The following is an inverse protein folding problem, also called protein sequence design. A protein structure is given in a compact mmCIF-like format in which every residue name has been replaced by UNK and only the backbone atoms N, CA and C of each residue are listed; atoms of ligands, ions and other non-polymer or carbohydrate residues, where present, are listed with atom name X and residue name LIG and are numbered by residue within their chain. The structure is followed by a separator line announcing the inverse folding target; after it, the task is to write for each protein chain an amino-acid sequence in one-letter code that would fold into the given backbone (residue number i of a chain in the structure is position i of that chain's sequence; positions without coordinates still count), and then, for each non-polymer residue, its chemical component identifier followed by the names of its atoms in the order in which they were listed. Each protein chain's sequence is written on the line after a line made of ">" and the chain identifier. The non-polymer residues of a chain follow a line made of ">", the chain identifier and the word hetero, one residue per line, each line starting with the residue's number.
data_IF_847827109186
#
_entry.id   IF_847827109186
#
_cell.length_a   1.000
_cell.length_b   1.000
_cell.length_c   1.000
_cell.angle_alpha   90.00
_cell.angle_beta   90.00
_cell.angle_gamma   90.00
#
_symmetry.space_group_name_H-M   'P 1'
#
loop_
_entity.id
_entity.type
_entity.pdbx_description
1 polymer ?
#
# COMPACT_ATOMS: atom_id res chain seq x y z
N UNK A 1 34.39 -52.31 45.14
CA UNK A 1 32.97 -52.35 45.13
C UNK A 1 32.79 -52.10 43.30
N UNK A 2 32.13 -53.46 43.49
CA UNK A 2 31.24 -54.08 42.20
C UNK A 2 30.34 -52.96 41.87
N UNK A 3 30.45 -53.54 39.97
CA UNK A 3 29.94 -54.82 39.44
C UNK A 3 28.42 -54.24 39.01
N UNK A 4 27.90 -54.44 37.80
CA UNK A 4 28.77 -55.50 36.67
C UNK A 4 27.87 -55.15 35.74
N UNK A 5 28.25 -55.02 34.03
CA UNK A 5 27.64 -55.88 32.66
C UNK A 5 26.09 -55.54 32.54
N UNK A 6 25.73 -56.54 31.37
CA UNK A 6 25.70 -56.13 30.22
C UNK A 6 24.62 -56.93 28.81
N UNK A 7 24.86 -56.75 28.47
CA UNK A 7 23.92 -57.56 26.96
C UNK A 7 22.78 -56.87 26.31
N UNK A 8 22.63 -57.10 25.20
CA UNK A 8 22.13 -57.53 23.88
C UNK A 8 20.85 -58.21 24.07
N UNK A 9 20.12 -58.28 22.78
CA UNK A 9 20.39 -58.03 21.27
C UNK A 9 19.46 -58.37 20.51
N UNK A 10 18.73 -57.71 19.44
CA UNK A 10 18.17 -58.45 18.23
C UNK A 10 16.97 -58.69 18.57
N UNK A 11 16.07 -57.94 17.91
CA UNK A 11 15.41 -58.71 16.65
C UNK A 11 13.81 -59.97 17.36
N UNK A 12 12.71 -59.31 16.99
CA UNK A 12 11.84 -59.46 16.22
C UNK A 12 10.68 -59.33 15.61
N UNK A 13 10.78 -59.21 13.88
CA UNK A 13 9.94 -58.74 13.03
C UNK A 13 7.68 -59.27 13.25
N UNK A 14 7.52 -58.48 12.97
CA UNK A 14 5.96 -59.12 12.85
C UNK A 14 5.62 -58.17 11.82
N UNK A 15 5.65 -59.22 10.55
CA UNK A 15 5.09 -58.35 9.66
C UNK A 15 3.38 -58.23 9.82
N UNK A 16 2.34 -56.87 8.98
CA UNK A 16 1.54 -57.06 8.46
C UNK A 16 1.36 -56.24 7.46
N UNK A 17 1.15 -57.09 6.40
CA UNK A 17 1.03 -57.17 4.66
C UNK A 17 -0.20 -56.67 4.74
N UNK A 18 -0.75 -56.00 3.60
CA UNK A 18 -1.99 -55.89 3.59
C UNK A 18 -2.16 -55.05 2.27
N UNK A 19 -1.56 -55.88 0.91
CA UNK A 19 -1.77 -55.60 -0.45
C UNK A 19 -2.69 -54.12 -1.07
N UNK A 20 -1.56 -53.66 -2.17
CA UNK A 20 -1.86 -52.32 -3.21
C UNK A 20 -3.69 -52.83 -3.68
N UNK A 21 -4.48 -51.85 -4.05
CA UNK A 21 -4.78 -51.99 -5.14
C UNK A 21 -5.87 -50.95 -5.91
N UNK A 22 -6.31 -49.75 -6.73
CA UNK A 22 -7.82 -49.39 -7.39
C UNK A 22 -7.88 -47.83 -6.62
N UNK A 23 -7.06 -46.81 -6.68
CA UNK A 23 -7.66 -45.86 -7.05
C UNK A 23 -7.56 -45.26 -8.69
N UNK A 24 -8.21 -45.05 -9.31
CA UNK A 24 -8.98 -44.21 -10.62
C UNK A 24 -9.37 -43.47 -10.26
N UNK A 25 -9.13 -41.67 -11.39
CA UNK A 25 -9.82 -40.95 -10.59
C UNK A 25 -11.27 -40.98 -11.38
N UNK A 26 -12.11 -39.99 -10.48
CA UNK A 26 -13.21 -39.48 -11.06
C UNK A 26 -13.43 -37.66 -11.34
N UNK A 27 -13.07 -37.07 -12.26
CA UNK A 27 -13.71 -36.03 -12.95
C UNK A 27 -15.46 -35.88 -12.74
N UNK A 28 -15.77 -35.05 -12.17
CA UNK A 28 -17.34 -34.22 -12.27
C UNK A 28 -17.48 -33.24 -12.57
N UNK A 29 -17.86 -32.50 -13.46
CA UNK A 29 -18.16 -30.41 -13.46
C UNK A 29 -18.84 -30.36 -12.52
N UNK A 30 -18.90 -29.33 -11.85
CA UNK A 30 -19.93 -28.46 -11.29
C UNK A 30 -19.97 -27.27 -12.06
N UNK A 31 -20.97 -26.57 -12.24
CA UNK A 31 -21.57 -26.00 -13.47
C UNK A 31 -21.50 -24.64 -12.75
N UNK A 32 -21.62 -23.71 -12.93
CA UNK A 32 -22.01 -22.06 -12.86
C UNK A 32 -23.29 -22.12 -13.27
N UNK A 33 -24.13 -21.70 -12.36
CA UNK A 33 -25.20 -21.24 -12.18
C UNK A 33 -25.83 -21.18 -10.79
N UNK A 34 -25.65 -20.48 -9.76
CA UNK A 34 -26.67 -19.56 -9.40
C UNK A 34 -26.29 -18.25 -8.65
N UNK A 35 -26.33 -16.90 -8.63
CA UNK A 35 -25.82 -15.96 -8.02
C UNK A 35 -25.82 -14.89 -9.00
N UNK A 36 -27.14 -14.64 -9.67
CA UNK A 36 -26.97 -13.21 -10.57
C UNK A 36 -28.42 -12.70 -10.86
N UNK A 37 -29.16 -12.82 -9.70
CA UNK A 37 -30.88 -12.30 -10.11
C UNK A 37 -30.94 -11.62 -8.80
N UNK A 38 -30.32 -10.63 -8.03
CA UNK A 38 -31.41 -9.51 -7.19
C UNK A 38 -30.68 -8.40 -7.14
N UNK A 39 -29.93 -7.65 -8.03
CA UNK A 39 -28.73 -6.25 -7.93
C UNK A 39 -29.15 -5.35 -9.39
N UNK A 40 -30.33 -5.81 -9.62
CA UNK A 40 -30.51 -5.16 -10.73
C UNK A 40 -32.34 -4.84 -10.69
N UNK A 41 -32.69 -3.41 -10.04
CA UNK A 41 -33.71 -2.65 -10.72
C UNK A 41 -33.61 -1.42 -9.45
N UNK A 42 -32.95 -0.65 -9.88
CA UNK A 42 -33.07 1.09 -9.57
C UNK A 42 -32.09 2.16 -9.19
N UNK A 43 -31.23 1.97 -10.43
CA UNK A 43 -30.97 3.84 -10.55
C UNK A 43 -30.75 3.79 -12.42
N UNK A 44 -32.17 5.14 -12.27
CA UNK A 44 -32.49 5.79 -13.23
C UNK A 44 -31.23 7.36 -13.28
N UNK A 45 -30.33 6.98 -14.71
CA UNK A 45 -29.67 7.77 -14.44
C UNK A 45 -29.90 9.27 -14.80
N UNK A 46 -30.12 10.03 -14.20
CA UNK A 46 -30.14 11.59 -14.51
C UNK A 46 -29.21 12.09 -14.67
N UNK A 47 -28.46 12.61 -16.27
CA UNK A 47 -27.46 13.02 -16.51
C UNK A 47 -27.18 14.61 -16.66
N UNK A 48 -26.37 14.73 -15.37
CA UNK A 48 -26.63 16.69 -15.23
C UNK A 48 -25.21 16.96 -13.96
N UNK A 49 -23.58 16.56 -14.54
CA UNK A 49 -22.92 17.09 -14.15
C UNK A 49 -22.13 17.70 -14.75
N UNK A 50 -22.34 18.85 -14.91
CA UNK A 50 -21.09 20.10 -15.55
C UNK A 50 -20.51 20.75 -14.52
N UNK A 51 -19.30 20.30 -14.06
CA UNK A 51 -18.50 20.93 -13.28
C UNK A 51 -17.29 20.73 -13.31
N UNK A 52 -16.58 21.93 -13.52
CA UNK A 52 -15.02 22.52 -14.21
C UNK A 52 -14.30 21.74 -13.19
N UNK A 53 -13.70 20.66 -13.85
CA UNK A 53 -12.26 19.96 -13.40
C UNK A 53 -10.59 20.99 -13.56
N UNK A 54 -10.38 21.75 -13.30
CA UNK A 54 -9.33 22.67 -13.53
C UNK A 54 -8.19 21.37 -14.13
N UNK A 55 -8.27 21.83 -15.31
CA UNK A 55 -7.03 20.80 -16.37
C UNK A 55 -5.75 20.91 -16.27
N UNK A 56 -5.22 20.14 -15.28
CA UNK A 56 -3.85 19.97 -14.96
C UNK A 56 -3.21 19.67 -15.99
N UNK A 57 -1.87 20.39 -16.91
CA UNK A 57 -1.63 19.62 -17.67
C UNK A 57 -0.44 18.36 -17.32
N UNK A 58 -0.61 17.21 -17.27
CA UNK A 58 0.23 16.38 -16.81
C UNK A 58 -0.01 15.11 -17.21
N UNK A 59 0.70 14.11 -16.75
CA UNK A 59 0.12 12.32 -16.66
C UNK A 59 -0.71 12.29 -15.49
N UNK A 60 -1.36 11.17 -15.16
CA UNK A 60 -1.84 10.83 -14.27
C UNK A 60 -0.94 10.44 -13.05
N UNK A 61 0.18 9.62 -13.59
CA UNK A 61 1.17 9.60 -12.75
C UNK A 61 1.65 11.19 -12.20
N UNK A 62 1.89 11.91 -12.82
CA UNK A 62 2.52 13.38 -12.43
C UNK A 62 1.29 13.93 -11.47
N UNK A 63 0.02 13.48 -11.86
CA UNK A 63 -0.92 14.11 -10.73
C UNK A 63 -1.01 13.31 -9.24
N UNK A 64 -0.56 11.94 -9.03
CA UNK A 64 -0.45 11.15 -8.66
C UNK A 64 0.75 11.69 -7.80
N UNK A 65 1.32 11.32 -8.17
CA UNK A 65 2.69 12.26 -7.26
C UNK A 65 2.60 13.56 -6.14
N UNK A 66 1.76 14.27 -7.03
CA UNK A 66 1.50 15.74 -7.02
C UNK A 66 0.86 15.50 -5.79
N UNK A 67 -0.06 14.89 -5.61
CA UNK A 67 -1.03 14.79 -4.46
C UNK A 67 -0.14 13.87 -3.00
N UNK A 68 0.47 12.93 -3.85
CA UNK A 68 1.31 11.89 -2.24
C UNK A 68 2.32 13.56 -1.88
N UNK A 69 2.68 14.29 -2.62
CA UNK A 69 3.91 14.93 -2.29
C UNK A 69 2.97 16.24 -1.25
N UNK A 70 1.75 16.65 -1.85
CA UNK A 70 0.88 17.88 -1.21
C UNK A 70 0.63 17.39 0.01
N UNK A 71 -0.30 16.03 0.33
CA UNK A 71 -1.07 15.09 0.97
C UNK A 71 0.51 15.12 2.81
N UNK A 72 0.86 14.52 1.91
CA UNK A 72 2.54 14.06 2.75
C UNK A 72 2.05 12.84 3.67
N UNK A 73 0.75 11.77 3.09
CA UNK A 73 0.22 10.59 3.75
C UNK A 73 -0.29 10.09 2.38
N UNK A 74 -0.02 8.95 3.03
CA UNK A 74 -1.01 7.47 1.69
C UNK A 74 -1.56 7.05 3.26
N UNK A 75 -3.03 6.94 2.66
CA UNK A 75 -3.50 5.47 3.58
C UNK A 75 -3.24 3.96 3.31
N UNK A 76 -3.23 3.19 3.68
CA UNK A 76 -3.13 1.80 3.08
C UNK A 76 -4.07 0.97 3.93
N UNK A 77 -4.90 0.32 3.23
CA UNK A 77 -6.37 -0.26 3.72
C UNK A 77 -6.21 -1.97 3.63
N UNK A 78 -6.28 -2.52 4.96
CA UNK A 78 -6.77 -3.65 4.67
C UNK A 78 -7.63 -4.25 4.83
N UNK A 79 -8.57 -5.02 4.69
CA UNK A 79 -9.46 -5.37 5.23
C UNK A 79 -10.18 -6.84 4.97
N UNK A 80 -11.30 -7.28 5.51
CA UNK A 80 -11.44 -8.86 5.34
C UNK A 80 -12.59 -8.79 4.44
N UNK A 81 -12.66 -7.96 3.80
CA UNK A 81 -13.59 -8.20 2.13
C UNK A 81 -13.84 -7.30 1.76
N UNK A 82 -14.65 -6.84 0.60
CA UNK A 82 -14.97 -5.87 -0.21
C UNK A 82 -15.55 -4.98 0.60
N UNK A 83 -17.00 -4.99 0.86
CA UNK A 83 -17.44 -4.20 1.61
C UNK A 83 -17.00 -3.50 2.74
N UNK A 84 -16.66 -4.13 3.86
CA UNK A 84 -15.87 -3.54 4.54
C UNK A 84 -14.80 -2.56 4.70
N UNK A 85 -14.02 -2.99 3.49
CA UNK A 85 -12.92 -1.82 2.44
C UNK A 85 -13.67 -0.41 1.90
N UNK A 86 -14.86 -1.12 1.61
CA UNK A 86 -15.54 0.52 0.77
C UNK A 86 -15.85 1.49 2.06
N UNK A 87 -16.43 0.86 3.00
CA UNK A 87 -16.72 1.55 4.24
C UNK A 87 -15.85 2.50 5.19
N UNK A 88 -14.90 1.32 5.30
CA UNK A 88 -13.42 2.43 6.06
C UNK A 88 -12.87 2.88 5.13
N UNK A 89 -13.05 2.97 3.52
CA UNK A 89 -12.33 3.95 2.80
C UNK A 89 -12.80 5.38 2.70
N UNK A 90 -14.70 5.00 2.56
CA UNK A 90 -15.04 6.03 2.56
C UNK A 90 -15.39 6.71 4.22
N UNK A 91 -15.12 6.09 4.96
CA UNK A 91 -14.46 6.94 6.14
C UNK A 91 -13.39 7.68 6.46
N UNK A 92 -12.47 7.17 5.93
CA UNK A 92 -11.05 7.69 5.91
C UNK A 92 -10.80 8.98 4.75
N UNK A 93 -11.68 8.85 3.41
CA UNK A 93 -11.39 9.58 2.33
C UNK A 93 -12.50 11.28 2.93
N UNK A 94 -14.00 10.59 3.65
CA UNK A 94 -14.20 11.60 4.73
C UNK A 94 -13.82 12.45 5.50
N UNK A 95 -12.94 11.80 6.00
CA UNK A 95 -12.26 12.76 7.05
C UNK A 95 -10.87 13.34 6.42
N UNK A 96 -10.76 13.43 5.02
CA UNK A 96 -9.46 14.22 4.12
C UNK A 96 -8.69 13.26 3.51
N UNK A 97 -8.50 12.35 3.64
CA UNK A 97 -7.38 11.26 2.78
C UNK A 97 -7.66 11.56 1.29
N UNK A 98 -6.50 12.30 0.76
CA UNK A 98 -6.71 12.06 -1.22
C UNK A 98 -5.84 10.89 -1.35
N UNK A 99 -4.77 10.20 -0.84
CA UNK A 99 -4.56 9.40 -1.49
C UNK A 99 -4.41 8.27 -0.82
N UNK A 100 -5.30 7.17 -1.16
CA UNK A 100 -5.29 5.30 -0.46
C UNK A 100 -5.18 4.08 -1.33
N UNK A 101 -4.17 3.38 -0.76
CA UNK A 101 -4.38 1.92 -1.45
C UNK A 101 -5.21 1.46 -0.61
N UNK A 102 -5.71 0.19 -1.64
CA UNK A 102 -6.05 -0.89 -0.77
C UNK A 102 -5.29 -2.08 -1.58
N UNK A 103 -5.19 -3.19 0.05
CA UNK A 103 -3.89 -4.23 -0.18
C UNK A 103 -4.79 -5.40 -1.14
N UNK A 104 -3.59 -5.90 -1.62
CA UNK A 104 -3.98 -6.86 -2.21
C UNK A 104 -4.41 -8.30 -1.46
N UNK A 105 -4.25 -8.43 -0.32
CA UNK A 105 -4.12 -9.67 0.83
C UNK A 105 -6.18 -8.91 1.35
N UNK A 106 -7.02 -7.96 0.77
CA UNK A 106 -8.17 -7.66 1.03
C UNK A 106 -8.99 -8.52 -0.02
N UNK A 107 -9.85 -9.89 -0.07
CA UNK A 107 -11.21 -10.16 -0.72
C UNK A 107 -11.55 -9.37 -1.02
N UNK A 108 -11.66 -9.60 -2.71
CA UNK A 108 -12.45 -8.34 -3.31
C UNK A 108 -11.87 -6.93 -3.34
N UNK A 109 -10.28 -7.07 -3.27
CA UNK A 109 -10.03 -5.63 -3.77
C UNK A 109 -9.85 -4.63 -5.28
N UNK A 110 -10.41 -6.11 -6.05
CA UNK A 110 -10.71 -5.24 -7.40
C UNK A 110 -12.13 -4.60 -7.70
N UNK A 111 -13.10 -5.11 -7.14
CA UNK A 111 -14.53 -4.94 -6.94
C UNK A 111 -14.53 -3.48 -5.85
N UNK A 112 -13.87 -3.63 -4.69
CA UNK A 112 -13.91 -2.85 -3.98
C UNK A 112 -13.13 -1.11 -4.61
N UNK A 113 -12.28 -1.45 -5.40
CA UNK A 113 -11.56 -0.51 -6.19
C UNK A 113 -11.89 0.32 -7.41
N UNK A 114 -13.09 -0.97 -7.62
CA UNK A 114 -13.87 -0.01 -9.11
C UNK A 114 -15.24 0.84 -8.44
N UNK A 115 -15.62 0.31 -6.98
CA UNK A 115 -16.45 1.39 -6.45
C UNK A 115 -16.04 2.50 -6.27
N UNK A 116 -14.74 2.47 -5.33
CA UNK A 116 -14.49 3.51 -5.17
C UNK A 116 -13.69 4.70 -5.87
N UNK A 117 -13.57 4.20 -6.69
CA UNK A 117 -12.98 5.20 -7.82
C UNK A 117 -14.20 6.14 -8.85
N UNK A 118 -15.42 4.80 -9.16
CA UNK A 118 -16.75 5.56 -9.10
C UNK A 118 -17.00 6.88 -8.28
N UNK A 119 -17.20 6.66 -7.17
CA UNK A 119 -17.60 7.32 -5.81
C UNK A 119 -16.83 8.72 -5.24
N UNK A 120 -15.51 8.18 -6.22
CA UNK A 120 -14.30 9.62 -5.38
C UNK A 120 -13.59 10.02 -6.33
N UNK A 121 -14.11 10.23 -8.06
CA UNK A 121 -13.27 10.03 -9.14
C UNK A 121 -12.09 11.28 -8.72
N UNK A 122 -11.85 11.87 -7.97
CA UNK A 122 -10.97 12.83 -7.45
C UNK A 122 -9.82 12.38 -6.78
N UNK A 123 -9.96 11.23 -6.01
CA UNK A 123 -8.73 11.28 -5.48
C UNK A 123 -8.38 10.13 -5.51
N UNK A 124 -7.04 9.70 -5.19
CA UNK A 124 -5.66 9.48 -5.99
C UNK A 124 -6.15 7.74 -4.88
N UNK A 125 -6.58 6.68 -5.80
CA UNK A 125 -6.67 5.52 -5.37
C UNK A 125 -6.29 4.66 -5.97
N UNK A 126 -5.37 3.71 -5.47
CA UNK A 126 -4.51 2.57 -5.79
C UNK A 126 -4.64 1.79 -5.08
N UNK A 127 -3.73 0.27 -5.81
CA UNK A 127 -3.82 -1.06 -5.20
C UNK A 127 -2.12 -1.52 -4.45
N UNK A 128 -1.93 -1.74 -3.16
CA UNK A 128 -1.14 -2.33 -2.50
C UNK A 128 -0.60 -3.53 -2.79
N UNK A 129 0.58 -4.04 -2.37
CA UNK A 129 1.47 -5.52 -2.34
C UNK A 129 0.77 -6.41 -3.76
N UNK A 130 0.74 -5.39 -4.98
CA UNK A 130 0.55 -6.02 -6.49
C UNK A 130 2.02 -6.37 -6.38
N UNK A 131 2.21 -7.89 -6.69
CA UNK A 131 3.31 -8.67 -6.71
C UNK A 131 3.52 -9.05 -8.34
N UNK A 132 3.22 -9.34 -9.17
CA UNK A 132 2.91 -9.69 -10.63
C UNK A 132 2.19 -7.99 -11.59
N UNK A 133 2.72 -9.20 -12.75
CA UNK A 133 1.83 -7.95 -13.93
C UNK A 133 0.21 -8.60 -14.34
N UNK A 134 0.22 -9.51 -13.56
CA UNK A 134 -1.59 -9.74 -13.67
C UNK A 134 -2.47 -8.87 -13.38
N UNK A 135 -2.11 -9.16 -11.89
CA UNK A 135 -2.41 -7.93 -10.59
C UNK A 135 -2.61 -6.81 -11.10
N UNK A 136 -1.38 -6.17 -11.95
CA UNK A 136 -1.29 -5.12 -11.56
C UNK A 136 -2.14 -4.59 -13.36
N UNK A 137 -2.34 -5.35 -14.40
CA UNK A 137 -3.49 -4.76 -15.25
C UNK A 137 -4.92 -4.80 -14.47
N UNK A 138 -4.97 -5.75 -13.87
CA UNK A 138 -6.28 -6.21 -13.32
C UNK A 138 -6.68 -4.53 -12.46
N UNK A 139 -6.14 -4.31 -11.50
CA UNK A 139 -5.88 -3.22 -10.78
C UNK A 139 -5.91 -1.71 -11.84
N UNK A 140 -5.77 -1.90 -13.10
CA UNK A 140 -5.38 -0.72 -14.21
C UNK A 140 -6.68 -0.62 -14.54
N UNK A 141 -7.31 -1.89 -14.43
CA UNK A 141 -8.77 -1.80 -15.62
C UNK A 141 -9.71 -1.69 -14.31
N UNK A 142 -9.25 -1.81 -13.28
CA UNK A 142 -10.41 -1.09 -12.18
C UNK A 142 -10.19 0.24 -12.20
N UNK A 143 -9.48 0.88 -12.36
CA UNK A 143 -8.99 2.22 -12.55
C UNK A 143 -8.00 2.52 -11.21
N UNK A 144 -7.40 1.96 -11.07
CA UNK A 144 -6.10 2.22 -9.79
C UNK A 144 -5.16 3.12 -10.60
N UNK A 145 -4.96 4.38 -10.10
CA UNK A 145 -4.25 5.27 -10.43
C UNK A 145 -2.53 5.28 -9.89
N UNK A 146 -2.68 4.62 -8.88
CA UNK A 146 -1.44 3.90 -8.57
C UNK A 146 -1.23 2.50 -7.98
N UNK A 147 0.27 2.05 -8.31
CA UNK A 147 0.41 0.57 -7.72
C UNK A 147 1.40 0.63 -6.88
N UNK A 148 0.85 -0.29 -6.04
CA UNK A 148 2.44 -0.06 -4.69
C UNK A 148 2.68 -1.64 -4.53
N UNK A 149 4.26 -2.19 -4.29
CA UNK A 149 4.70 -3.10 -3.96
C UNK A 149 5.80 -3.15 -2.75
N UNK A 150 5.67 -4.26 -2.10
CA UNK A 150 7.15 -4.10 -0.91
C UNK A 150 8.34 -4.35 -1.29
N UNK A 151 8.57 -5.12 -2.97
CA UNK A 151 10.06 -4.85 -3.39
C UNK A 151 9.47 -4.72 -4.76
N UNK A 152 10.81 -4.40 -5.36
CA UNK A 152 11.26 -3.62 -7.07
C UNK A 152 10.10 -4.60 -7.83
N UNK A 153 9.18 -4.80 -8.95
CA UNK A 153 8.86 -6.04 -9.42
C UNK A 153 8.89 -5.01 -10.91
N UNK A 154 10.13 -5.59 -11.53
CA UNK A 154 10.38 -5.28 -12.98
C UNK A 154 9.50 -5.08 -13.79
N UNK A 155 8.81 -5.70 -14.06
CA UNK A 155 7.67 -6.67 -15.08
C UNK A 155 6.69 -5.22 -14.56
N UNK A 156 6.53 -4.91 -13.68
CA UNK A 156 5.16 -4.38 -13.58
C UNK A 156 5.96 -2.65 -14.11
N UNK A 157 6.73 -2.14 -13.25
CA UNK A 157 7.50 -0.71 -14.41
C UNK A 157 7.90 -0.84 -15.71
N UNK A 158 8.07 -2.06 -16.57
CA UNK A 158 8.09 -2.04 -18.17
C UNK A 158 6.58 -1.65 -18.69
N UNK A 159 5.65 -2.57 -18.11
CA UNK A 159 4.13 -2.90 -18.46
C UNK A 159 3.19 -1.69 -18.01
N UNK A 160 3.53 -0.87 -17.38
CA UNK A 160 2.78 0.39 -17.02
C UNK A 160 3.21 1.41 -17.99
N UNK A 161 2.21 1.48 -18.89
CA UNK A 161 2.51 2.22 -20.11
C UNK A 161 2.61 4.14 -19.40
N UNK A 162 3.69 4.71 -19.99
CA UNK A 162 4.21 5.65 -19.44
C UNK A 162 3.27 6.81 -19.06
N UNK A 163 2.86 7.36 -17.88
CA UNK A 163 1.94 8.41 -17.38
C UNK A 163 0.82 7.78 -17.34
N UNK A 164 -0.14 6.59 -17.52
CA UNK A 164 -1.19 5.83 -17.05
C UNK A 164 -1.24 5.85 -15.84
N UNK A 165 -0.67 5.17 -14.91
CA UNK A 165 -0.41 5.32 -13.68
C UNK A 165 0.59 5.01 -12.78
N UNK A 166 1.00 5.48 -11.39
CA UNK A 166 2.35 5.99 -10.97
C UNK A 166 2.67 4.60 -10.30
N UNK A 167 3.63 3.87 -10.87
CA UNK A 167 4.33 2.70 -9.87
C UNK A 167 5.23 3.25 -8.89
N UNK A 168 5.09 2.51 -7.37
CA UNK A 168 5.74 3.10 -6.56
C UNK A 168 6.64 1.66 -5.87
N UNK A 169 7.75 1.13 -6.36
CA UNK A 169 8.30 0.11 -6.10
C UNK A 169 8.80 0.01 -4.77
N UNK A 170 9.14 -1.32 -3.73
CA UNK A 170 9.59 -0.79 -2.54
C UNK A 170 11.01 -1.53 -2.46
N UNK A 171 11.34 -0.75 -1.83
CA UNK A 171 13.24 -0.98 -1.35
C UNK A 171 13.22 -1.07 0.05
N UNK A 172 14.52 -1.53 0.09
CA UNK A 172 15.18 -1.83 1.92
C UNK A 172 16.34 -0.76 1.33
N UNK A 173 17.42 -1.69 0.69
CA UNK A 173 18.76 -0.91 0.56
C UNK A 173 19.03 0.46 -0.14
N UNK A 174 20.31 0.91 -0.39
CA UNK A 174 20.73 2.06 -0.89
C UNK A 174 21.02 1.89 -2.12
N UNK A 175 21.69 0.36 -2.76
CA UNK A 175 21.67 -0.25 -4.03
C UNK A 175 19.75 -0.21 -4.79
N UNK A 176 19.10 -1.29 -3.57
CA UNK A 176 17.88 -1.27 -4.79
C UNK A 176 17.13 -0.19 -4.46
N UNK A 177 17.65 0.77 -3.77
CA UNK A 177 17.03 2.17 -4.30
C UNK A 177 17.41 3.01 -5.19
N UNK A 178 19.31 3.18 -5.72
CA UNK A 178 19.26 3.43 -6.61
C UNK A 178 18.82 2.61 -8.05
N UNK A 179 18.49 1.61 -7.97
CA UNK A 179 18.18 0.40 -9.28
C UNK A 179 16.82 1.25 -9.90
N UNK A 180 15.95 1.13 -8.82
CA UNK A 180 14.59 1.47 -8.70
C UNK A 180 14.46 2.76 -9.41
N UNK A 181 15.30 3.71 -8.75
CA UNK A 181 15.31 4.85 -9.21
C UNK A 181 15.99 5.18 -11.10
N UNK A 182 16.82 4.65 -11.34
CA UNK A 182 17.16 4.27 -12.25
C UNK A 182 16.68 3.47 -13.38
N UNK A 183 15.55 2.45 -12.98
CA UNK A 183 15.40 2.08 -13.50
C UNK A 183 13.69 2.94 -14.03
N UNK A 184 13.94 4.12 -13.52
CA UNK A 184 12.37 4.68 -14.03
C UNK A 184 11.78 5.28 -13.02
N UNK A 185 11.86 4.49 -11.94
CA UNK A 185 10.81 4.91 -10.55
C UNK A 185 10.67 6.31 -10.65
N UNK A 186 9.32 6.86 -10.09
CA UNK A 186 9.54 8.31 -10.02
C UNK A 186 9.25 8.48 -8.35
N UNK A 187 9.38 7.65 -7.99
CA UNK A 187 9.33 7.73 -6.07
C UNK A 187 9.65 6.66 -5.82
N UNK A 188 10.13 5.58 -4.56
CA UNK A 188 10.62 4.31 -4.18
C UNK A 188 9.83 4.24 -2.98
N UNK A 189 9.23 3.25 -2.16
CA UNK A 189 9.00 3.19 -1.06
C UNK A 189 9.81 2.33 -0.61
N UNK A 190 10.56 3.29 0.83
CA UNK A 190 11.28 2.81 1.88
C UNK A 190 10.78 1.71 2.77
N UNK A 191 10.74 0.14 2.89
CA UNK A 191 9.94 -0.30 3.52
C UNK A 191 10.80 -1.45 4.23
N UNK A 192 10.97 -2.26 5.10
CA UNK A 192 9.80 -1.93 6.37
C UNK A 192 10.77 -0.78 7.07
N UNK A 193 10.49 0.38 7.10
CA UNK A 193 11.36 1.90 7.69
C UNK A 193 11.32 1.35 9.34
N UNK A 194 10.58 1.12 10.22
CA UNK A 194 10.48 1.16 11.56
C UNK A 194 11.72 0.45 11.70
N UNK A 195 11.61 -0.99 11.16
CA UNK A 195 12.82 -1.80 11.30
C UNK A 195 14.36 -1.12 11.23
N UNK A 196 14.70 -0.16 10.27
CA UNK A 196 15.82 -0.09 9.77
C UNK A 196 15.90 0.88 10.36
N UNK A 197 15.76 2.02 11.12
CA UNK A 197 16.10 2.70 12.26
C UNK A 197 15.06 3.70 12.03
N UNK A 198 14.29 4.11 11.11
CA UNK A 198 12.86 5.08 11.04
C UNK A 198 13.62 6.26 10.32
N UNK A 199 13.74 7.36 10.59
CA UNK A 199 13.42 8.67 10.49
C UNK A 199 15.44 8.73 10.55
N UNK A 200 16.07 7.90 11.33
CA UNK A 200 17.87 7.87 11.07
C UNK A 200 18.16 7.63 9.50
N UNK A 201 17.17 6.06 9.06
CA UNK A 201 17.70 5.23 7.83
C UNK A 201 17.67 6.73 6.91
N UNK A 202 16.27 7.00 6.69
CA UNK A 202 16.09 7.86 5.42
C UNK A 202 16.75 9.48 5.60
N UNK A 203 17.22 9.53 6.76
CA UNK A 203 18.13 10.46 6.44
C UNK A 203 19.22 9.75 6.13
N UNK A 204 19.90 8.71 6.43
CA UNK A 204 21.23 8.54 6.03
C UNK A 204 21.15 8.31 4.57
N UNK A 205 19.95 7.65 3.77
CA UNK A 205 20.05 6.89 2.21
C UNK A 205 19.85 8.62 2.01
N UNK A 206 19.19 9.50 2.69
CA UNK A 206 19.03 11.11 1.48
C UNK A 206 20.53 11.23 1.27
N UNK A 207 21.65 11.56 2.32
CA UNK A 207 22.69 11.77 2.01
C UNK A 207 23.50 11.35 0.70
N UNK A 208 23.31 10.50 0.35
CA UNK A 208 23.98 10.09 -1.11
C UNK A 208 23.14 10.78 -2.55
N UNK A 209 21.89 10.59 -1.98
CA UNK A 209 20.55 10.45 -2.68
C UNK A 209 19.57 11.75 -2.85
N UNK A 210 20.15 12.97 -2.35
CA UNK A 210 19.30 14.01 -2.32
C UNK A 210 17.89 14.28 -3.48
N UNK A 211 18.15 14.14 -4.44
CA UNK A 211 17.19 13.78 -5.41
C UNK A 211 15.98 12.90 -5.86
N UNK A 212 16.35 11.52 -5.61
CA UNK A 212 15.55 10.48 -4.96
C UNK A 212 14.21 10.40 -3.99
N UNK A 213 12.83 10.48 -4.68
CA UNK A 213 11.47 10.91 -3.74
C UNK A 213 11.74 9.26 -3.41
N UNK A 214 11.15 9.43 -1.93
CA UNK A 214 11.14 8.41 -1.53
C UNK A 214 9.84 8.56 -0.47
N UNK A 215 9.22 7.11 -0.74
CA UNK A 215 7.94 7.74 0.31
C UNK A 215 8.73 6.17 1.76
N UNK A 216 7.93 6.53 2.86
CA UNK A 216 8.43 5.79 3.83
C UNK A 216 7.31 5.02 4.49
N UNK A 217 7.66 3.45 4.80
CA UNK A 217 6.13 2.86 5.12
C UNK A 217 6.98 2.07 6.06
N UNK A 218 5.32 1.61 6.74
CA UNK A 218 5.39 0.53 8.42
C UNK A 218 5.89 1.30 9.41
N UNK A 219 4.64 0.52 10.55
CA UNK A 219 5.50 1.10 11.78
C UNK A 219 4.97 2.58 12.01
N UNK A 220 4.59 3.58 11.29
CA UNK A 220 4.53 4.85 11.47
C UNK A 220 3.34 5.14 12.15
N UNK A 221 3.28 5.87 13.31
CA UNK A 221 2.18 6.45 14.54
C UNK A 221 1.92 8.12 13.92
N UNK A 222 0.32 7.81 14.25
CA UNK A 222 0.02 9.34 13.95
C UNK A 222 0.43 9.95 15.15
N UNK A 223 1.40 11.14 15.47
CA UNK A 223 2.01 11.58 16.18
C UNK A 223 3.00 12.78 15.72
N UNK A 224 2.77 13.87 16.62
CA UNK A 224 3.67 14.96 15.81
C UNK A 224 4.94 15.23 15.89
N UNK A 225 5.89 14.38 16.06
CA UNK A 225 7.01 14.38 16.43
C UNK A 225 7.77 13.40 15.78
N UNK A 226 7.27 12.06 15.55
CA UNK A 226 8.02 10.90 14.50
C UNK A 226 7.16 10.75 13.36
N UNK A 227 6.14 11.03 13.03
CA UNK A 227 5.65 11.17 11.24
C UNK A 227 6.10 12.86 10.76
N UNK A 228 5.86 13.62 11.86
CA UNK A 228 6.59 15.12 10.85
C UNK A 228 8.24 15.46 10.81
N UNK A 229 8.77 14.18 11.62
CA UNK A 229 10.35 13.82 11.47
C UNK A 229 10.64 13.42 9.91
N UNK A 230 9.88 12.17 10.10
CA UNK A 230 9.64 11.92 8.42
C UNK A 230 9.90 12.59 7.49
N UNK A 231 8.94 13.04 7.21
CA UNK A 231 8.51 14.16 6.65
C UNK A 231 9.62 15.21 6.32
N UNK A 232 10.01 15.76 7.45
CA UNK A 232 10.28 16.96 7.53
C UNK A 232 11.93 16.42 8.42
N UNK A 233 12.81 15.93 7.35
CA UNK A 233 14.39 16.18 7.40
C UNK A 233 14.85 17.54 7.25
N UNK A 234 15.64 18.14 8.61
CA UNK A 234 15.91 19.49 8.55
C UNK A 234 17.15 18.99 8.40
N UNK A 235 18.48 18.99 7.22
CA UNK A 235 19.94 19.45 7.68
C UNK A 235 20.12 20.82 8.11
N UNK A 236 20.82 21.25 9.45
CA UNK A 236 21.90 22.47 9.80
C UNK A 236 23.22 21.66 9.31
N UNK A 237 23.34 23.17 8.15
CA UNK A 237 24.94 23.27 8.09
C UNK A 237 24.98 24.94 7.95
N UNK A 238 25.28 25.48 8.75
CA UNK A 238 26.32 26.52 8.98
C UNK A 238 27.01 27.22 7.51
N UNK A 239 26.69 27.87 6.47
CA UNK A 239 27.88 28.39 5.02
C UNK A 239 27.20 27.73 4.16
N UNK A 240 26.06 28.38 3.92
CA UNK A 240 25.82 28.38 2.13
C UNK A 240 25.10 27.92 1.52
N UNK A 241 24.38 26.68 1.51
CA UNK A 241 23.22 26.00 1.22
C UNK A 241 22.92 24.08 1.82
N UNK A 242 21.73 23.84 2.22
CA UNK A 242 21.11 22.69 2.68
C UNK A 242 19.94 22.78 2.67
N UNK A 243 19.14 21.79 2.44
CA UNK A 243 18.12 21.12 2.62
C UNK A 243 18.48 19.65 2.08
N UNK A 244 18.05 19.18 3.37
CA UNK A 244 17.70 17.61 3.27
C UNK A 244 16.05 17.28 3.89
N UNK A 245 15.32 17.24 2.52
CA UNK A 245 13.62 16.77 2.60
C UNK A 245 14.05 15.29 3.01
N UNK A 246 13.03 15.13 4.13
CA UNK A 246 12.83 13.66 4.56
C UNK A 246 11.88 12.61 3.02
N UNK A 247 11.26 11.85 3.84
CA UNK A 247 10.55 10.99 3.10
C UNK A 247 9.89 12.30 1.92
N UNK A 248 9.02 12.31 0.97
CA UNK A 248 7.64 13.36 0.38
C UNK A 248 6.59 12.56 0.75
N UNK A 249 6.33 11.38 1.76
CA UNK A 249 5.36 10.95 2.07
C UNK A 249 5.66 9.86 3.27
N UNK A 250 4.43 9.36 3.68
CA UNK A 250 4.35 8.62 4.88
C UNK A 250 3.23 7.71 4.65
N UNK A 251 3.35 6.18 4.70
CA UNK A 251 2.17 5.35 4.74
C UNK A 251 1.64 4.63 5.76
N UNK A 252 0.72 5.29 6.32
CA UNK A 252 -0.28 5.07 7.21
C UNK A 252 -1.44 3.59 6.78
N UNK A 253 -1.09 2.70 7.81
CA UNK A 253 -1.88 2.01 7.81
C UNK A 253 -2.92 1.87 9.37
N UNK A 254 -2.79 0.78 10.42
CA UNK A 254 -3.23 1.06 11.84
C UNK A 254 -3.09 2.04 12.33
N UNK A 255 -2.80 2.84 11.72
CA UNK A 255 -2.49 4.44 12.66
C UNK A 255 -3.76 5.17 12.07
N UNK A 256 -4.43 4.86 10.66
CA UNK A 256 -5.69 4.82 10.20
C UNK A 256 -6.87 4.05 10.82
N UNK A 257 -6.38 2.77 10.07
CA UNK A 257 -7.29 1.64 9.90
C UNK A 257 -7.10 1.04 11.47
N UNK A 258 -7.55 1.59 12.20
CA UNK A 258 -6.99 1.05 13.67
C UNK A 258 -7.77 -0.26 14.03
N UNK A 259 -6.95 -1.35 14.32
CA UNK A 259 -7.71 -2.80 14.48
C UNK A 259 -9.00 -3.39 15.13
N UNK A 260 -9.21 -2.66 16.33
CA UNK A 260 -10.31 -2.39 17.31
C UNK A 260 -11.76 -1.98 16.78
N UNK A 261 -11.58 -1.00 15.35
CA UNK A 261 -12.42 -0.24 15.46
C UNK A 261 -12.43 -1.00 13.99
N UNK A 262 -11.78 -1.14 13.31
CA UNK A 262 -12.22 -2.34 11.82
C UNK A 262 -12.64 -3.28 12.35
N UNK A 263 -12.61 -3.96 13.47
CA UNK A 263 -13.23 -5.64 13.66
C UNK A 263 -14.66 -5.19 14.45
N UNK A 264 -14.95 -3.61 15.18
CA UNK A 264 -16.15 -3.55 15.44
C UNK A 264 -16.73 -2.52 14.37
N UNK A 265 -16.37 -2.32 13.22
CA UNK A 265 -16.89 -1.77 11.89
C UNK A 265 -17.34 -0.70 12.89
N UNK A 266 -16.55 0.30 13.34
CA UNK A 266 -16.54 1.25 13.88
C UNK A 266 -16.04 3.15 13.05
N UNK A 267 -16.27 2.97 12.09
CA UNK A 267 -16.21 3.60 11.09
C UNK A 267 -15.86 5.44 11.54
N UNK A 268 -16.54 5.94 12.37
CA UNK A 268 -16.49 7.26 13.05
C UNK A 268 -15.32 7.48 13.19
N UNK A 269 -14.82 6.42 13.82
CA UNK A 269 -13.53 6.67 14.44
C UNK A 269 -12.41 6.45 13.49
N UNK A 270 -12.20 5.97 12.51
CA UNK A 270 -11.32 5.64 11.03
C UNK A 270 -11.59 7.24 10.74
N UNK A 271 -12.84 7.87 10.62
CA UNK A 271 -12.99 8.81 10.09
C UNK A 271 -12.12 10.41 10.65
N UNK A 272 -12.12 10.21 12.07
CA UNK A 272 -11.81 10.76 13.13
C UNK A 272 -10.10 10.65 12.85
N UNK A 273 -9.21 9.78 12.85
CA UNK A 273 -7.64 8.83 13.32
C UNK A 273 -7.62 9.50 11.39
N UNK A 274 -8.48 9.93 10.24
CA UNK A 274 -8.23 10.02 8.94
C UNK A 274 -7.73 11.37 8.90
N UNK A 275 -9.09 12.49 9.99
CA UNK A 275 -8.65 13.53 10.03
C UNK A 275 -7.45 14.17 10.72
N UNK A 276 -7.46 13.50 11.45
CA UNK A 276 -5.76 13.71 12.40
C UNK A 276 -4.70 13.45 11.01
N UNK A 277 -4.65 12.34 10.56
CA UNK A 277 -3.54 12.10 9.79
C UNK A 277 -3.50 13.36 8.66
N UNK A 278 -4.28 13.70 8.13
CA UNK A 278 -4.67 14.39 7.00
C UNK A 278 -4.14 15.91 7.39
N UNK A 279 -4.70 16.10 8.03
CA UNK A 279 -4.12 17.51 9.03
C UNK A 279 -2.27 17.82 9.14
N UNK A 280 -1.98 16.80 10.19
CA UNK A 280 -0.75 16.65 10.19
C UNK A 280 -0.02 16.67 9.27
N UNK A 281 -0.24 15.62 7.95
CA UNK A 281 0.00 16.06 7.14
C UNK A 281 0.60 17.08 5.87
N UNK A 282 -0.53 17.36 6.32
CA UNK A 282 -0.70 18.83 5.39
C UNK A 282 0.21 19.96 6.24
N UNK A 283 0.48 20.16 7.22
CA UNK A 283 0.75 21.22 8.21
C UNK A 283 2.20 20.31 8.46
N UNK A 284 2.78 18.90 8.30
CA UNK A 284 4.09 18.82 7.81
C UNK A 284 4.57 19.31 6.19
N UNK A 285 3.73 19.40 5.58
CA UNK A 285 3.68 19.64 3.97
C UNK A 285 4.16 21.20 3.94
N UNK A 286 3.75 22.17 4.52
CA UNK A 286 3.57 23.56 4.82
C UNK A 286 5.04 23.87 5.27
N UNK A 287 5.06 23.21 6.65
CA UNK A 287 6.46 23.74 6.94
C UNK A 287 7.59 23.38 6.31
N UNK A 288 7.52 22.33 5.61
CA UNK A 288 8.78 22.12 3.90
C UNK A 288 8.69 23.47 3.26
N UNK A 289 7.86 23.73 2.63
CA UNK A 289 7.12 24.90 1.63
C UNK A 289 7.83 26.03 2.43
N UNK A 290 7.19 26.45 3.60
CA UNK A 290 7.90 28.13 4.41
C UNK A 290 9.20 27.95 4.58
N UNK A 291 9.62 26.56 4.89
CA UNK A 291 11.87 27.12 5.01
C UNK A 291 12.28 27.35 3.97
N UNK A 292 11.75 26.84 2.77
CA UNK A 292 12.15 27.03 1.20
C UNK A 292 12.19 28.23 0.09
N UNK A 293 11.36 29.00 0.61
CA UNK A 293 10.83 30.53 0.28
C UNK A 293 11.53 30.96 1.35
#
# INVERSE_FOLDING_TARGET
>A
MMAVASSGGSIWALNLFFSSSKIKPFLAKASAHTYSKEFSSHFRCKNSYKNSVAVYPGTVADRVLMDIENSGIIACLRAQSAEMAIEAARAALSGGISVLEITMSTPGVFEALQFLVHEYPSASLGVGTVLDREDAKDALKCGAKFLMSPAMVKEILDDVAEGQALYIPGAMTPTEILLASTAGAKIVKVYPVSALGGVQYIAAVKKPFPDIKMIASQGITIGNFKMCKLILILGRRFSGSVYWSGASSVVLSDAIFEKNAMDEKYFDRINQLARSAAFTGSQAVRKIRDNLS
#
